data_IF_178511233321
#
_entry.id   IF_178511233321
#
_cell.length_a   1.000
_cell.length_b   1.000
_cell.length_c   1.000
_cell.angle_alpha   90.00
_cell.angle_beta   90.00
_cell.angle_gamma   90.00
#
_symmetry.space_group_name_H-M   'P 1'
#
loop_
_entity.id
_entity.type
_entity.pdbx_description
1 polymer ?
#
# COMPACT_ATOMS: atom_id res chain seq x y z
N UNK A 1 16.70 -4.28 -27.85
CA UNK A 1 17.15 -3.01 -26.76
C UNK A 1 16.06 -2.88 -26.63
N UNK A 2 15.84 -2.94 -24.96
CA UNK A 2 13.95 -2.70 -24.58
C UNK A 2 14.43 -0.95 -24.17
N UNK A 3 13.56 -0.56 -24.84
CA UNK A 3 12.90 1.30 -25.09
C UNK A 3 11.88 1.12 -23.55
N UNK A 4 12.61 0.80 -23.03
CA UNK A 4 11.58 1.08 -21.38
C UNK A 4 11.45 2.84 -21.28
N UNK A 5 10.54 3.07 -21.65
CA UNK A 5 9.64 4.70 -21.39
C UNK A 5 10.26 4.83 -19.64
N UNK A 6 10.74 5.54 -19.55
CA UNK A 6 10.99 6.24 -18.39
C UNK A 6 9.63 6.55 -17.51
N UNK A 7 8.80 5.94 -16.81
CA UNK A 7 7.51 5.94 -15.91
C UNK A 7 7.95 7.53 -15.76
N UNK A 8 6.74 8.64 -15.47
CA UNK A 8 6.66 9.64 -15.08
C UNK A 8 6.01 9.15 -13.47
N UNK A 9 6.25 10.32 -12.46
CA UNK A 9 6.19 9.60 -10.78
C UNK A 9 4.52 9.51 -10.99
N UNK A 10 3.63 9.82 -11.66
CA UNK A 10 2.20 9.07 -11.41
C UNK A 10 2.33 7.91 -11.86
N UNK A 11 2.05 7.76 -12.44
CA UNK A 11 2.60 6.61 -12.86
C UNK A 11 3.28 5.29 -12.24
N UNK A 12 4.40 5.75 -12.22
CA UNK A 12 5.06 5.25 -10.86
C UNK A 12 4.58 4.46 -10.03
N UNK A 13 3.84 5.42 -9.68
CA UNK A 13 3.24 5.61 -8.31
C UNK A 13 1.96 4.44 -8.40
N UNK A 14 0.93 4.50 -9.47
CA UNK A 14 -0.18 3.71 -9.96
C UNK A 14 0.36 2.00 -10.12
N UNK A 15 1.75 2.18 -10.75
CA UNK A 15 2.28 0.64 -10.85
C UNK A 15 2.76 -0.09 -9.36
N UNK A 16 4.14 0.96 -8.80
CA UNK A 16 3.73 0.19 -7.25
C UNK A 16 2.82 0.44 -6.30
N UNK A 17 1.40 0.78 -6.77
CA UNK A 17 0.30 0.29 -6.17
C UNK A 17 -0.23 1.38 -5.45
N UNK A 18 -0.11 3.00 -6.09
CA UNK A 18 -0.32 4.43 -5.38
C UNK A 18 -0.67 4.78 -3.78
N UNK A 19 -0.43 5.55 -3.57
CA UNK A 19 -0.31 5.58 -1.59
C UNK A 19 -0.78 4.65 -0.99
N UNK A 20 -0.25 3.37 -1.32
CA UNK A 20 -0.50 2.30 -0.49
C UNK A 20 -0.29 2.54 1.32
N UNK A 21 -1.69 2.69 1.88
CA UNK A 21 -1.56 3.25 3.19
C UNK A 21 -0.74 1.76 3.96
N UNK A 22 0.51 1.85 3.83
CA UNK A 22 1.71 0.72 4.62
C UNK A 22 1.26 0.84 6.10
N UNK A 23 1.11 -0.32 6.63
CA UNK A 23 0.96 0.11 7.91
C UNK A 23 2.24 -1.02 8.57
N UNK A 24 2.84 -0.53 9.77
CA UNK A 24 3.82 -1.19 10.78
C UNK A 24 3.42 -0.89 12.33
N UNK A 25 4.23 -1.89 12.92
CA UNK A 25 3.98 -1.35 14.83
C UNK A 25 4.03 0.33 15.36
N UNK A 26 5.23 1.23 14.29
CA UNK A 26 5.20 2.00 14.80
C UNK A 26 4.30 3.09 13.51
N UNK A 27 3.66 2.81 12.59
CA UNK A 27 2.54 3.32 11.77
C UNK A 27 1.35 2.69 11.73
N UNK A 28 0.28 3.03 12.58
CA UNK A 28 -0.93 2.33 12.75
C UNK A 28 -1.96 2.78 11.73
N UNK A 29 -3.04 1.92 11.23
CA UNK A 29 -3.76 1.87 10.67
C UNK A 29 -5.06 3.12 11.30
N UNK A 30 -5.97 3.74 10.89
CA UNK A 30 -6.74 4.23 10.77
C UNK A 30 -7.56 3.47 11.79
N UNK A 31 -8.64 3.68 13.14
CA UNK A 31 -9.35 3.17 13.61
C UNK A 31 -10.55 2.19 12.80
N UNK A 32 -10.29 0.70 13.17
CA UNK A 32 -11.39 0.17 12.17
C UNK A 32 -11.08 -1.00 10.61
N UNK A 33 -9.65 -0.16 10.98
CA UNK A 33 -9.06 -1.19 9.81
C UNK A 33 -7.63 -2.10 10.44
N UNK A 34 -7.44 -3.22 10.06
CA UNK A 34 -6.14 -3.66 10.24
C UNK A 34 -4.94 -3.84 9.35
N UNK A 35 -3.71 -4.48 10.21
CA UNK A 35 -2.42 -4.06 9.62
C UNK A 35 -1.94 -5.56 8.89
N UNK A 36 -1.98 -5.72 7.76
CA UNK A 36 -1.07 -6.78 6.93
C UNK A 36 -0.39 -6.47 6.17
N UNK A 37 0.66 -5.34 6.45
CA UNK A 37 1.86 -4.70 5.63
C UNK A 37 1.17 -3.84 4.74
N UNK A 38 -0.21 -3.65 4.68
CA UNK A 38 -1.36 -2.46 4.34
C UNK A 38 -2.42 -2.82 5.25
N UNK A 39 -3.05 -1.05 5.40
CA UNK A 39 -4.03 -1.54 5.93
C UNK A 39 -5.63 -1.83 4.97
N UNK A 40 -6.27 -2.74 5.40
CA UNK A 40 -7.66 -3.41 5.18
C UNK A 40 -8.37 -3.16 5.87
N UNK A 41 -9.55 -2.88 5.50
CA UNK A 41 -11.01 -2.63 5.40
C UNK A 41 -11.49 -3.80 6.51
N UNK A 42 -10.72 -4.93 6.43
CA UNK A 42 -11.70 -6.47 7.11
C UNK A 42 -10.76 -6.25 8.05
N UNK A 43 -11.99 -6.47 9.31
CA UNK A 43 -11.85 -6.69 10.34
C UNK A 43 -11.02 -8.00 10.89
N UNK A 44 -10.00 -7.27 11.51
CA UNK A 44 -8.99 -8.14 11.82
C UNK A 44 -9.39 -9.65 12.47
N UNK A 45 -9.69 -10.92 11.56
CA UNK A 45 -9.76 -11.83 12.61
C UNK A 45 -8.98 -12.58 13.17
N UNK A 46 -9.54 -12.34 14.54
CA UNK A 46 -9.25 -12.76 15.61
C UNK A 46 -9.18 -14.50 15.39
N UNK A 47 -7.95 -14.93 15.61
CA UNK A 47 -7.93 -16.92 15.92
C UNK A 47 -7.73 -16.53 17.12
#
# INVERSE_FOLDING_TARGET
>A
MNNLKKLNREQQRQINGGAINKCSLTKPCSIGWCCDGVCKEYACIEF
#
